data_IF_933263148086
#
_entry.id   IF_933263148086
#
_cell.length_a   1.000
_cell.length_b   1.000
_cell.length_c   1.000
_cell.angle_alpha   90.00
_cell.angle_beta   90.00
_cell.angle_gamma   90.00
#
_symmetry.space_group_name_H-M   'P 1'
#
loop_
_entity.id
_entity.type
_entity.pdbx_description
1 polymer ?
#
# COMPACT_ATOMS: atom_id res chain seq x y z
N UNK A 1 -6.32 -2.43 -38.13
CA UNK A 1 -6.00 -1.72 -37.53
C UNK A 1 -4.16 -1.78 -37.52
N UNK A 2 -3.42 -0.92 -38.51
CA UNK A 2 -2.47 -1.27 -38.56
C UNK A 2 -1.69 -0.64 -37.01
N UNK A 3 -0.74 -1.63 -36.85
CA UNK A 3 0.52 -1.73 -35.33
C UNK A 3 0.89 -0.35 -35.26
N UNK A 4 1.28 0.81 -36.24
CA UNK A 4 1.83 1.76 -36.46
C UNK A 4 0.69 2.68 -35.44
N UNK A 5 -0.56 3.11 -36.00
CA UNK A 5 -1.63 3.94 -35.32
C UNK A 5 -1.32 3.60 -34.04
N UNK A 6 -1.52 2.60 -33.25
CA UNK A 6 -1.98 2.16 -31.74
C UNK A 6 -0.15 2.54 -31.21
N UNK A 7 0.71 3.08 -31.38
CA UNK A 7 2.60 3.33 -30.73
C UNK A 7 2.12 4.67 -30.04
N UNK A 8 1.50 5.54 -30.93
CA UNK A 8 1.56 6.98 -30.40
C UNK A 8 0.70 6.89 -29.32
N UNK A 9 -0.30 6.60 -29.08
CA UNK A 9 -1.24 7.11 -27.40
C UNK A 9 -0.51 6.15 -26.31
N UNK A 10 0.43 4.66 -26.98
CA UNK A 10 1.06 3.86 -25.61
C UNK A 10 1.88 4.76 -25.11
N UNK A 11 3.06 5.75 -26.26
CA UNK A 11 4.16 5.93 -25.70
C UNK A 11 3.83 7.04 -24.68
N UNK A 12 2.32 7.89 -24.98
CA UNK A 12 2.16 8.94 -24.55
C UNK A 12 1.64 8.57 -22.37
N UNK A 13 0.83 6.94 -22.59
CA UNK A 13 0.70 6.61 -21.51
C UNK A 13 1.40 6.47 -20.80
N UNK A 14 2.51 5.87 -21.19
CA UNK A 14 3.80 5.23 -20.63
C UNK A 14 4.78 6.18 -20.28
N UNK A 15 5.00 7.53 -20.73
CA UNK A 15 5.58 8.76 -20.39
C UNK A 15 4.87 9.05 -18.89
N UNK A 16 3.93 9.29 -19.00
CA UNK A 16 2.83 9.80 -18.31
C UNK A 16 3.12 8.89 -16.66
N UNK A 17 3.06 7.39 -16.94
CA UNK A 17 3.52 6.06 -15.85
C UNK A 17 4.99 6.92 -15.57
N UNK A 18 5.82 6.81 -16.19
CA UNK A 18 7.31 7.31 -15.77
C UNK A 18 7.36 8.74 -14.96
N UNK A 19 6.20 9.05 -15.18
CA UNK A 19 6.38 10.85 -14.73
C UNK A 19 5.57 10.27 -12.97
N UNK A 20 4.87 9.74 -12.98
CA UNK A 20 3.68 9.84 -11.83
C UNK A 20 4.79 8.58 -10.44
N UNK A 21 5.43 7.56 -11.75
CA UNK A 21 6.50 6.69 -10.47
C UNK A 21 7.42 7.74 -10.44
N UNK A 22 8.09 8.53 -10.97
CA UNK A 22 9.53 9.54 -10.17
C UNK A 22 8.92 10.08 -8.98
N UNK A 23 7.58 10.74 -9.24
CA UNK A 23 6.87 11.78 -8.24
C UNK A 23 6.69 10.96 -7.26
N UNK A 24 6.34 9.36 -7.44
CA UNK A 24 5.85 8.67 -5.90
C UNK A 24 6.93 8.39 -5.02
N UNK A 25 8.10 7.80 -6.30
CA UNK A 25 9.37 7.83 -5.87
C UNK A 25 9.97 8.57 -4.45
N UNK A 26 10.15 10.05 -5.34
CA UNK A 26 10.15 10.80 -4.42
C UNK A 26 9.79 11.59 -3.14
N UNK A 27 8.51 11.14 -3.07
CA UNK A 27 7.62 11.20 -1.52
C UNK A 27 7.20 9.90 -1.24
N UNK A 28 7.44 8.94 -1.70
CA UNK A 28 7.45 7.85 -0.81
C UNK A 28 9.31 7.80 0.22
N UNK A 29 10.40 7.74 -0.63
CA UNK A 29 11.73 8.19 -0.20
C UNK A 29 11.72 8.89 0.89
N UNK A 30 11.21 10.55 0.38
CA UNK A 30 11.28 11.45 1.98
C UNK A 30 10.31 11.20 2.61
N UNK A 31 9.39 10.42 2.84
CA UNK A 31 8.43 9.87 4.40
C UNK A 31 8.82 8.89 4.78
N UNK A 32 9.61 7.74 4.34
CA UNK A 32 10.19 6.57 4.52
C UNK A 32 11.58 7.44 5.67
N UNK A 33 12.45 8.00 4.89
CA UNK A 33 13.35 8.56 5.50
C UNK A 33 13.11 9.44 6.93
N UNK A 34 11.77 10.50 6.78
CA UNK A 34 11.42 10.87 7.60
C UNK A 34 10.92 10.39 8.75
N UNK A 35 9.61 9.03 8.78
CA UNK A 35 9.02 8.63 9.97
C UNK A 35 10.46 7.39 11.00
N UNK A 36 11.10 6.73 9.53
CA UNK A 36 12.67 5.89 9.89
C UNK A 36 13.21 6.41 11.66
N UNK A 37 13.53 7.81 10.80
CA UNK A 37 14.17 9.01 11.19
C UNK A 37 13.68 9.50 12.96
N UNK A 38 12.29 9.62 12.81
CA UNK A 38 11.53 9.53 13.88
C UNK A 38 11.41 8.81 15.12
N UNK A 39 11.49 7.00 14.39
CA UNK A 39 11.31 6.14 14.75
C UNK A 39 12.18 5.34 15.87
N UNK A 40 13.19 5.91 15.40
CA UNK A 40 15.00 5.63 15.87
C UNK A 40 14.95 6.55 16.75
N UNK A 41 14.76 7.91 16.97
CA UNK A 41 14.71 9.05 18.02
C UNK A 41 13.91 8.47 19.21
N UNK A 42 12.72 8.37 18.85
CA UNK A 42 11.37 8.15 19.34
C UNK A 42 11.10 7.05 20.32
N UNK A 43 12.54 6.43 20.98
CA UNK A 43 12.19 5.24 20.98
C UNK A 43 11.07 4.24 21.98
N UNK A 44 10.85 5.95 22.82
CA UNK A 44 9.59 5.53 23.92
C UNK A 44 7.99 6.05 23.67
N UNK A 45 8.23 6.43 22.06
CA UNK A 45 7.03 6.93 21.88
C UNK A 45 5.47 5.92 21.90
N UNK A 46 4.32 5.95 22.19
CA UNK A 46 3.34 5.30 22.41
C UNK A 46 2.41 4.76 21.01
N UNK A 47 3.39 5.77 19.98
CA UNK A 47 3.07 5.56 18.31
C UNK A 47 3.97 4.75 17.98
N UNK A 48 5.09 4.16 18.04
CA UNK A 48 6.12 3.55 17.40
C UNK A 48 5.03 2.52 16.88
N UNK A 49 4.52 1.81 17.17
CA UNK A 49 4.12 0.65 16.11
C UNK A 49 3.20 1.45 14.86
N UNK A 50 2.91 2.35 15.14
CA UNK A 50 1.86 3.42 14.59
C UNK A 50 3.15 3.28 12.98
N UNK A 51 3.97 4.00 13.20
CA UNK A 51 4.61 4.70 13.02
C UNK A 51 5.97 3.70 11.49
N UNK A 52 6.09 2.05 12.40
CA UNK A 52 6.73 1.68 12.01
C UNK A 52 5.63 0.35 10.94
N UNK A 53 4.34 0.59 11.11
CA UNK A 53 3.38 0.35 10.57
C UNK A 53 3.62 0.82 8.95
N UNK A 54 3.25 2.64 9.22
CA UNK A 54 2.99 3.22 7.88
C UNK A 54 4.46 3.58 7.11
N UNK A 55 5.75 3.54 8.04
CA UNK A 55 6.72 3.05 7.22
C UNK A 55 6.54 2.22 6.27
N UNK A 56 6.55 0.79 6.70
CA UNK A 56 6.36 -0.39 5.86
C UNK A 56 5.36 -0.28 4.80
N UNK A 57 4.22 0.71 4.70
CA UNK A 57 3.45 0.56 3.64
C UNK A 57 4.15 2.06 2.46
N UNK A 58 5.16 2.79 3.11
CA UNK A 58 5.88 3.46 2.19
C UNK A 58 7.29 3.47 1.69
N UNK A 59 7.73 1.93 2.65
CA UNK A 59 8.64 0.76 1.65
C UNK A 59 8.64 0.17 0.63
N UNK A 60 7.26 -0.05 1.26
CA UNK A 60 6.47 -1.19 -0.01
C UNK A 60 6.11 0.09 -1.07
N UNK A 61 5.62 0.64 -1.38
CA UNK A 61 5.42 2.14 -1.97
C UNK A 61 6.91 2.22 -2.94
N UNK A 62 7.67 2.81 -2.19
CA UNK A 62 8.58 2.77 -3.06
C UNK A 62 9.79 2.00 -3.89
N UNK A 63 9.89 0.90 -3.21
CA UNK A 63 9.55 -0.67 -3.99
C UNK A 63 8.92 -0.82 -5.53
N UNK A 64 7.79 -0.67 -5.19
CA UNK A 64 7.28 -0.97 -6.10
C UNK A 64 6.91 0.01 -7.10
N UNK A 65 7.52 1.29 -6.23
CA UNK A 65 7.82 2.62 -7.99
C UNK A 65 9.06 2.22 -8.67
N UNK A 66 9.80 1.95 -8.12
CA UNK A 66 10.93 1.57 -8.52
C UNK A 66 11.31 0.51 -10.11
N UNK A 67 10.20 -0.55 -9.24
CA UNK A 67 9.90 -1.68 -10.18
C UNK A 67 9.19 -1.14 -11.40
N UNK A 68 8.37 -0.66 -10.72
CA UNK A 68 7.28 0.11 -11.91
C UNK A 68 8.39 0.92 -12.97
N UNK A 69 8.88 1.93 -12.58
CA UNK A 69 9.85 3.00 -13.27
C UNK A 69 10.74 1.79 -14.57
N UNK A 70 11.51 0.85 -13.55
CA UNK A 70 12.16 0.19 -14.58
C UNK A 70 11.62 -0.43 -15.43
N UNK A 71 10.00 -1.09 -15.48
CA UNK A 71 9.73 -1.68 -16.47
C UNK A 71 9.24 -1.07 -17.54
N UNK A 72 8.60 0.30 -16.81
CA UNK A 72 8.37 1.44 -18.03
C UNK A 72 9.17 2.11 -18.87
N UNK A 73 10.63 1.74 -18.55
CA UNK A 73 11.53 2.01 -19.39
C UNK A 73 12.19 0.96 -20.15
N UNK A 74 11.93 -0.36 -19.51
CA UNK A 74 12.19 -0.83 -20.92
C UNK A 74 11.23 -1.06 -21.60
N UNK A 75 9.63 -0.80 -21.77
CA UNK A 75 8.58 -1.02 -22.60
C UNK A 75 8.95 0.05 -23.68
N UNK A 76 9.35 1.27 -23.04
CA UNK A 76 9.63 2.36 -24.34
C UNK A 76 11.13 2.43 -24.81
N UNK A 77 12.00 1.96 -24.28
CA UNK A 77 13.00 1.07 -24.77
C UNK A 77 12.57 -0.12 -26.24
N UNK A 78 11.74 -0.85 -26.06
CA UNK A 78 11.40 -1.76 -26.54
C UNK A 78 10.31 -1.46 -27.76
N UNK A 79 9.75 -0.18 -27.62
CA UNK A 79 8.89 0.75 -28.84
C UNK A 79 9.88 1.09 -29.53
N UNK A 80 11.18 1.55 -29.14
CA UNK A 80 11.90 2.25 -30.08
C UNK A 80 13.19 1.86 -30.81
N UNK A 81 13.36 0.90 -30.14
CA UNK A 81 14.55 -0.20 -30.79
C UNK A 81 14.14 -1.64 -31.18
N UNK A 82 12.71 -1.81 -31.05
CA UNK A 82 12.13 -3.63 -31.75
C UNK A 82 12.95 -4.44 -30.73
N UNK A 83 13.51 -4.58 -29.57
CA UNK A 83 14.11 -5.02 -28.87
C UNK A 83 13.37 -6.47 -28.10
N UNK A 84 12.96 -6.83 -29.08
CA UNK A 84 12.16 -8.13 -28.63
C UNK A 84 12.63 -8.87 -27.88
N UNK A 85 14.07 -9.37 -27.59
CA UNK A 85 15.01 -9.56 -27.63
C UNK A 85 15.53 -9.80 -26.00
N UNK A 86 15.14 -8.97 -25.54
CA UNK A 86 15.67 -7.97 -24.14
C UNK A 86 14.48 -8.83 -22.83
N UNK A 87 13.82 -9.54 -23.32
CA UNK A 87 13.00 -9.50 -21.56
C UNK A 87 12.28 -10.98 -22.16
N UNK A 88 12.41 -12.06 -23.06
CA UNK A 88 11.82 -13.26 -23.64
C UNK A 88 12.44 -13.93 -22.75
N UNK A 89 12.34 -13.98 -21.25
CA UNK A 89 13.33 -14.90 -20.49
C UNK A 89 12.82 -14.69 -18.77
N UNK A 90 13.30 -15.91 -18.04
CA UNK A 90 12.53 -15.95 -16.65
C UNK A 90 12.96 -14.54 -16.15
N UNK A 91 13.71 -13.63 -16.56
CA UNK A 91 14.07 -12.79 -16.18
C UNK A 91 12.36 -11.52 -16.18
N UNK A 92 11.89 -11.74 -16.74
CA UNK A 92 10.79 -10.77 -16.81
C UNK A 92 9.69 -11.44 -15.89
N UNK A 93 9.35 -12.65 -16.04
CA UNK A 93 8.45 -13.31 -15.07
C UNK A 93 9.52 -13.60 -13.40
N UNK A 94 10.24 -12.82 -13.27
CA UNK A 94 10.93 -12.49 -12.02
C UNK A 94 10.51 -11.31 -11.74
N UNK A 95 10.70 -10.07 -12.71
CA UNK A 95 10.39 -8.85 -12.57
C UNK A 95 9.12 -8.29 -11.97
N UNK A 96 8.18 -9.39 -12.81
CA UNK A 96 6.44 -9.34 -12.98
C UNK A 96 5.96 -9.97 -11.50
N UNK A 97 6.64 -11.13 -11.13
CA UNK A 97 6.35 -11.75 -9.89
C UNK A 97 6.59 -10.68 -8.78
N UNK A 98 8.06 -9.99 -8.55
CA UNK A 98 8.31 -9.00 -7.38
C UNK A 98 7.57 -7.84 -7.40
N UNK A 99 7.25 -7.49 -8.66
CA UNK A 99 6.02 -6.24 -8.55
C UNK A 99 4.58 -6.85 -7.93
N UNK A 100 3.81 -7.87 -8.52
CA UNK A 100 3.01 -8.48 -7.57
C UNK A 100 3.15 -8.58 -6.52
N UNK A 101 4.08 -9.05 -5.62
CA UNK A 101 4.78 -9.28 -4.22
C UNK A 101 4.53 -7.75 -3.27
N UNK A 102 4.76 -6.75 -4.55
CA UNK A 102 4.95 -5.45 -3.63
C UNK A 102 3.57 -5.04 -3.94
N UNK A 103 2.64 -4.96 -4.18
CA UNK A 103 1.26 -4.82 -4.90
C UNK A 103 0.68 -5.56 -3.38
N UNK A 104 0.82 -6.70 -3.61
CA UNK A 104 0.23 -7.62 -2.32
C UNK A 104 0.74 -7.51 -0.98
N UNK A 105 1.96 -6.76 -0.90
CA UNK A 105 2.19 -6.16 0.26
C UNK A 105 1.97 -5.08 0.60
N UNK A 106 1.54 -3.88 -0.15
CA UNK A 106 1.26 -2.82 0.15
C UNK A 106 -0.41 -3.07 0.39
N UNK A 107 -1.26 -3.73 0.15
CA UNK A 107 -2.33 -4.61 0.56
C UNK A 107 -2.52 -4.86 2.01
N UNK A 108 -1.64 -6.15 2.29
CA UNK A 108 -1.32 -6.60 3.34
C UNK A 108 -0.71 -5.87 4.32
N UNK A 109 0.09 -4.65 3.79
CA UNK A 109 0.56 -3.84 5.15
C UNK A 109 -0.78 -3.03 5.56
N UNK A 110 -1.60 -2.88 4.71
CA UNK A 110 -2.89 -1.65 5.15
C UNK A 110 -3.83 -2.39 6.03
N UNK A 111 -3.80 -4.16 5.52
CA UNK A 111 -4.57 -5.03 6.70
C UNK A 111 -3.97 -4.77 8.03
N UNK A 112 -2.56 -4.91 7.87
CA UNK A 112 -1.97 -5.07 9.40
C UNK A 112 -2.41 -3.88 10.17
N UNK A 113 -2.12 -2.38 9.36
CA UNK A 113 -2.89 -1.42 9.86
C UNK A 113 -3.93 -1.18 10.72
N UNK A 114 -4.90 -1.74 10.10
CA UNK A 114 -6.51 -1.87 10.19
C UNK A 114 -6.09 -2.53 11.51
N UNK A 115 -5.44 -3.94 11.69
CA UNK A 115 -5.58 -4.92 12.92
C UNK A 115 -5.16 -4.35 14.16
N UNK A 116 -4.03 -3.29 13.66
CA UNK A 116 -3.19 -2.63 14.30
C UNK A 116 -4.79 -1.36 15.27
N UNK A 117 -5.25 -0.91 14.89
CA UNK A 117 -6.02 -0.06 14.91
C UNK A 117 -7.21 -0.78 16.35
N UNK A 118 -7.70 -1.90 15.49
CA UNK A 118 -8.92 -2.97 15.77
C UNK A 118 -8.04 -3.24 17.45
N UNK A 119 -7.15 -3.49 17.43
CA UNK A 119 -6.60 -3.88 18.79
C UNK A 119 -6.30 -2.95 19.59
N UNK A 120 -5.93 -1.84 19.00
CA UNK A 120 -5.55 -0.39 20.01
C UNK A 120 -6.93 -0.04 20.43
N UNK A 121 -7.85 -0.35 19.83
CA UNK A 121 -9.30 0.58 20.61
C UNK A 121 -10.20 -0.93 20.96
N UNK A 122 -10.12 -2.09 20.99
CA UNK A 122 -10.94 -2.74 21.34
C UNK A 122 -10.57 -3.53 22.16
N UNK A 123 -8.99 -4.09 22.24
CA UNK A 123 -8.21 -4.80 23.42
C UNK A 123 -7.50 -3.40 24.32
N UNK A 124 -7.76 -2.18 24.49
CA UNK A 124 -7.20 -1.18 25.04
C UNK A 124 -6.23 -1.96 26.19
N UNK A 125 -6.75 -2.96 27.01
CA UNK A 125 -6.31 -3.95 28.46
C UNK A 125 -5.38 -5.27 28.01
N UNK A 126 -5.41 -5.13 27.05
CA UNK A 126 -4.49 -5.73 26.39
C UNK A 126 -3.26 -5.36 26.04
N UNK A 127 -1.93 -5.07 26.75
CA UNK A 127 -0.84 -4.59 26.38
C UNK A 127 -0.14 -5.48 25.12
N UNK A 128 -0.27 -6.72 25.56
CA UNK A 128 0.88 -7.33 24.78
C UNK A 128 0.21 -7.49 23.15
N UNK A 129 -0.87 -7.00 22.66
CA UNK A 129 -0.96 -6.70 21.53
C UNK A 129 -1.21 -5.21 20.60
N UNK A 130 -0.74 -5.07 21.60
CA UNK A 130 0.05 -3.55 21.21
C UNK A 130 1.72 -3.59 21.42
N UNK A 131 2.25 -4.42 21.47
CA UNK A 131 3.36 -4.67 21.84
C UNK A 131 4.33 -4.11 20.33
N UNK A 132 5.75 -3.31 20.57
CA UNK A 132 6.14 -3.54 19.47
C UNK A 132 7.27 -4.72 18.59
N UNK A 133 7.07 -5.44 19.16
CA UNK A 133 8.18 -6.86 18.97
C UNK A 133 6.99 -7.81 18.30
N UNK A 134 5.52 -7.78 18.66
CA UNK A 134 4.68 -8.65 17.49
C UNK A 134 4.47 -7.76 16.41
N UNK A 135 4.74 -6.95 16.15
CA UNK A 135 4.11 -6.22 14.59
C UNK A 135 5.21 -6.27 13.74
N UNK A 136 6.73 -6.37 14.75
CA UNK A 136 7.95 -6.63 13.77
C UNK A 136 8.00 -7.92 12.95
N UNK A 137 7.51 -8.82 14.14
CA UNK A 137 7.21 -10.24 13.54
C UNK A 137 6.40 -10.62 12.77
N UNK A 138 5.04 -9.81 12.77
CA UNK A 138 4.13 -9.97 11.88
C UNK A 138 4.47 -9.03 10.90
N UNK A 139 4.98 -8.04 10.52
CA UNK A 139 5.68 -7.83 9.01
C UNK A 139 6.78 -8.51 8.57
N UNK A 140 7.25 -9.36 9.19
CA UNK A 140 8.38 -10.32 9.00
C UNK A 140 7.40 -11.16 7.91
N UNK A 141 6.08 -12.03 8.86
CA UNK A 141 5.73 -13.16 8.10
C UNK A 141 4.70 -12.48 7.04
N UNK A 142 4.38 -10.94 6.89
CA UNK A 142 3.48 -10.66 5.65
C UNK A 142 4.33 -10.14 4.91
N UNK A 143 5.45 -10.29 4.55
CA UNK A 143 6.50 -10.16 3.85
C UNK A 143 6.41 -11.51 3.02
N UNK A 144 7.02 -12.81 3.85
CA UNK A 144 7.29 -14.10 3.42
C UNK A 144 5.99 -14.57 2.98
N UNK A 145 4.55 -14.46 3.77
CA UNK A 145 3.70 -14.40 2.78
C UNK A 145 3.21 -13.95 1.30
N UNK A 146 3.57 -12.42 1.29
CA UNK A 146 3.30 -12.21 -0.06
C UNK A 146 4.56 -12.27 -1.17
N UNK A 147 5.59 -12.95 -0.72
CA UNK A 147 6.22 -13.91 -1.70
C UNK A 147 5.77 -14.94 -1.55
N UNK A 148 5.46 -16.16 -0.75
CA UNK A 148 4.67 -17.17 -1.01
C UNK A 148 3.41 -17.85 -2.00
N UNK A 149 2.96 -16.46 -1.22
CA UNK A 149 1.23 -16.32 -2.31
C UNK A 149 1.39 -16.35 -3.94
N UNK A 150 2.55 -15.66 -4.31
CA UNK A 150 3.08 -15.46 -5.75
C UNK A 150 3.43 -16.58 -6.29
N UNK A 151 4.23 -17.89 -5.77
CA UNK A 151 4.88 -18.71 -6.23
C UNK A 151 4.52 -19.70 -7.09
N UNK A 152 2.93 -20.11 -6.92
CA UNK A 152 2.08 -20.58 -7.56
C UNK A 152 1.68 -20.41 -8.75
N UNK A 153 1.56 -18.93 -9.11
CA UNK A 153 2.00 -18.33 -10.07
C UNK A 153 3.01 -18.49 -11.62
N UNK A 154 4.02 -18.74 -10.94
CA UNK A 154 5.61 -18.09 -11.31
C UNK A 154 5.76 -19.51 -11.52
N UNK A 155 5.64 -20.71 -10.89
CA UNK A 155 5.86 -22.27 -10.56
C UNK A 155 4.54 -22.77 -12.32
N UNK A 156 3.32 -22.12 -12.29
CA UNK A 156 2.65 -22.58 -13.09
C UNK A 156 2.78 -21.78 -14.75
N UNK A 157 3.81 -20.62 -14.97
CA UNK A 157 3.87 -20.25 -15.98
C UNK A 157 2.99 -19.30 -16.25
N UNK A 158 2.00 -18.55 -15.40
CA UNK A 158 1.11 -18.06 -15.60
C UNK A 158 1.33 -16.15 -16.23
N UNK A 159 2.73 -15.74 -16.13
CA UNK A 159 3.40 -14.65 -16.13
C UNK A 159 3.84 -14.79 -17.65
N UNK A 160 3.86 -14.02 -18.71
CA UNK A 160 3.74 -14.30 -20.27
C UNK A 160 4.15 -12.90 -20.84
N UNK A 161 5.49 -12.61 -21.63
CA UNK A 161 5.87 -11.92 -22.20
C UNK A 161 4.61 -11.50 -23.29
N UNK A 162 3.98 -10.13 -23.33
CA UNK A 162 3.41 -9.91 -24.72
C UNK A 162 4.02 -8.73 -25.69
N UNK A 163 4.32 -9.29 -26.59
CA UNK A 163 5.08 -8.71 -27.69
C UNK A 163 4.59 -8.23 -28.52
N UNK A 164 3.20 -7.92 -27.92
CA UNK A 164 2.55 -6.16 -28.70
C UNK A 164 3.01 -5.12 -27.52
N UNK A 165 3.39 -5.29 -26.33
CA UNK A 165 3.41 -4.73 -25.04
C UNK A 165 4.37 -4.25 -24.65
N UNK A 166 5.60 -4.88 -25.10
CA UNK A 166 7.01 -5.44 -24.45
C UNK A 166 7.21 -5.69 -22.96
N UNK A 167 6.21 -6.35 -22.50
CA UNK A 167 6.41 -6.49 -20.79
C UNK A 167 5.72 -7.67 -21.12
N UNK A 168 6.28 -8.28 -19.57
CA UNK A 168 5.41 -9.53 -19.09
C UNK A 168 4.12 -9.38 -18.20
N UNK A 169 3.08 -9.59 -18.65
CA UNK A 169 1.71 -9.55 -17.80
C UNK A 169 1.59 -11.03 -17.30
N UNK A 170 0.52 -11.11 -16.48
CA UNK A 170 -0.65 -12.10 -16.34
C UNK A 170 -1.90 -11.99 -17.66
N UNK A 171 -1.96 -12.78 -18.45
CA UNK A 171 -2.20 -12.65 -19.35
C UNK A 171 -4.13 -12.67 -18.80
N UNK A 172 -4.89 -12.05 -18.98
CA UNK A 172 -6.48 -11.92 -18.59
C UNK A 172 -7.13 -12.76 -19.14
N UNK A 173 -6.70 -13.90 -20.41
CA UNK A 173 -7.24 -14.97 -20.45
C UNK A 173 -7.18 -16.19 -19.19
N UNK A 174 -5.61 -15.88 -18.29
CA UNK A 174 -5.74 -17.02 -17.65
C UNK A 174 -6.50 -16.91 -16.33
N UNK A 175 -7.83 -17.22 -16.65
CA UNK A 175 -8.76 -17.26 -15.67
C UNK A 175 -8.18 -17.76 -14.34
N UNK A 176 -7.49 -18.33 -14.33
CA UNK A 176 -6.92 -19.47 -12.74
C UNK A 176 -6.28 -18.52 -12.30
N UNK A 177 -4.89 -17.98 -13.07
CA UNK A 177 -3.93 -17.00 -12.73
C UNK A 177 -4.57 -15.56 -12.02
N UNK A 178 -5.59 -15.19 -12.77
CA UNK A 178 -6.51 -14.10 -12.37
C UNK A 178 -6.93 -14.25 -11.36
N UNK A 179 -7.79 -15.20 -10.90
CA UNK A 179 -8.81 -15.58 -9.50
C UNK A 179 -7.97 -15.79 -9.03
N UNK A 180 -6.93 -16.47 -8.98
CA UNK A 180 -5.77 -17.03 -7.63
C UNK A 180 -5.21 -15.27 -7.14
N UNK A 181 -4.53 -14.60 -7.73
CA UNK A 181 -3.95 -12.93 -7.52
C UNK A 181 -5.05 -12.27 -7.16
N UNK A 182 -6.17 -12.25 -7.69
CA UNK A 182 -7.25 -10.87 -7.36
C UNK A 182 -7.66 -11.46 -6.11
N UNK A 183 -8.04 -13.10 -5.76
CA UNK A 183 -8.73 -13.34 -4.12
C UNK A 183 -7.11 -13.44 -3.18
N UNK A 184 -5.92 -14.00 -3.49
CA UNK A 184 -4.95 -14.07 -2.58
C UNK A 184 -4.90 -12.58 -2.27
N UNK A 185 -4.21 -11.68 -3.42
CA UNK A 185 -3.70 -10.62 -3.28
C UNK A 185 -4.56 -9.35 -2.90
N UNK A 186 -5.51 -9.44 -3.07
CA UNK A 186 -6.75 -8.19 -2.88
C UNK A 186 -7.76 -8.41 -2.41
N UNK A 187 -8.55 -9.59 -2.75
CA UNK A 187 -9.70 -9.57 -1.68
C UNK A 187 -9.82 -10.20 -0.32
N UNK A 188 -8.80 -11.18 -0.33
CA UNK A 188 -8.23 -11.20 1.58
C UNK A 188 -8.05 -9.61 1.76
N UNK A 189 -6.88 -9.41 1.90
CA UNK A 189 -6.50 -8.12 2.81
C UNK A 189 -7.58 -7.01 2.97
N UNK A 190 -7.89 -7.05 1.65
CA UNK A 190 -9.32 -5.76 1.49
C UNK A 190 -10.45 -6.67 2.44
N UNK A 191 -11.26 -7.53 2.55
CA UNK A 191 -11.90 -8.35 3.56
C UNK A 191 -11.85 -8.41 4.86
N UNK A 192 -10.44 -8.38 5.33
CA UNK A 192 -9.88 -8.37 6.45
C UNK A 192 -10.08 -6.58 6.74
N UNK A 193 -9.42 -5.68 6.43
CA UNK A 193 -9.52 -4.12 6.17
C UNK A 193 -10.95 -3.86 6.88
N UNK A 194 -12.02 -4.51 5.78
CA UNK A 194 -12.98 -4.16 5.83
C UNK A 194 -14.02 -4.45 7.33
N UNK A 195 -13.82 -6.06 7.74
CA UNK A 195 -14.13 -6.70 8.80
C UNK A 195 -13.44 -6.10 9.78
N UNK A 196 -12.29 -5.42 10.11
CA UNK A 196 -11.86 -4.54 11.27
C UNK A 196 -12.12 -3.38 11.39
N UNK A 197 -12.85 -2.86 10.49
CA UNK A 197 -13.21 -1.48 10.83
C UNK A 197 -15.34 -1.29 10.93
N UNK A 198 -15.59 -2.57 10.19
CA UNK A 198 -16.55 -2.81 10.62
C UNK A 198 -16.82 -2.99 12.09
N UNK A 199 -15.70 -4.01 12.84
CA UNK A 199 -16.27 -4.71 13.76
C UNK A 199 -15.68 -3.23 14.88
N UNK A 200 -14.54 -2.51 14.58
CA UNK A 200 -14.38 -1.35 15.07
C UNK A 200 -15.80 -0.45 15.48
N UNK A 201 -16.16 -0.07 14.42
CA UNK A 201 -17.56 1.00 14.62
C UNK A 201 -18.85 0.35 15.61
N UNK A 202 -19.07 -1.41 14.99
CA UNK A 202 -19.95 -1.87 16.05
C UNK A 202 -19.56 -1.87 16.96
N UNK A 203 -18.86 -2.43 17.70
CA UNK A 203 -17.97 -2.04 18.88
C UNK A 203 -18.33 -0.63 19.78
N UNK A 204 -17.23 0.45 19.10
CA UNK A 204 -17.57 2.05 19.44
C UNK A 204 -19.01 1.91 19.35
N UNK A 205 -20.09 2.06 18.78
CA UNK A 205 -21.59 2.25 19.13
C UNK A 205 -22.40 1.70 20.29
N UNK A 206 -21.82 0.34 20.04
CA UNK A 206 -22.33 -0.33 21.48
C UNK A 206 -21.97 0.31 22.85
N UNK A 207 -20.74 0.65 22.88
CA UNK A 207 -20.31 0.89 24.01
C UNK A 207 -20.48 2.80 24.31
N UNK A 208 -20.74 3.46 23.43
CA UNK A 208 -21.41 4.68 23.34
C UNK A 208 -22.79 4.83 23.96
N UNK A 209 -23.61 4.04 23.39
CA UNK A 209 -24.78 3.89 24.06
C UNK A 209 -25.00 2.93 25.47
N UNK A 210 -24.09 2.41 25.75
CA UNK A 210 -24.27 1.80 27.33
C UNK A 210 -23.16 2.74 28.65
N UNK A 211 -22.67 3.46 27.94
CA UNK A 211 -22.09 4.49 28.39
C UNK A 211 -22.04 5.54 28.84
N UNK A 212 -22.98 6.20 27.73
CA UNK A 212 -23.76 7.51 27.84
C UNK A 212 -23.86 8.14 29.22
N UNK A 213 -23.95 7.60 30.37
CA UNK A 213 -24.35 8.81 31.30
C UNK A 213 -23.08 8.87 32.28
N UNK A 214 -21.77 8.04 31.82
CA UNK A 214 -20.64 8.25 32.80
C UNK A 214 -19.00 8.51 31.58
N UNK A 215 -19.46 9.00 30.74
CA UNK A 215 -18.28 9.43 29.82
C UNK A 215 -18.29 10.72 29.62
N UNK A 216 -16.81 10.56 30.33
CA UNK A 216 -16.11 12.03 30.81
C UNK A 216 -15.86 12.64 29.12
N UNK A 217 -16.09 14.11 29.69
CA UNK A 217 -15.78 14.90 28.15
C UNK A 217 -14.49 14.44 27.43
N UNK A 218 -13.29 14.05 28.28
CA UNK A 218 -11.85 13.31 27.77
C UNK A 218 -12.10 12.49 26.88
N UNK A 219 -13.10 11.43 27.04
CA UNK A 219 -13.26 10.02 26.26
C UNK A 219 -13.93 10.48 25.17
N UNK A 220 -15.27 11.69 25.03
CA UNK A 220 -15.86 12.00 23.73
C UNK A 220 -14.64 12.82 22.96
N UNK A 221 -13.66 13.32 23.17
CA UNK A 221 -12.66 13.80 22.23
C UNK A 221 -12.03 12.71 22.05
N UNK A 222 -11.52 11.66 22.29
CA UNK A 222 -10.77 10.70 22.02
C UNK A 222 -11.38 9.85 20.88
N UNK A 223 -13.03 9.53 21.22
CA UNK A 223 -13.69 8.89 19.94
C UNK A 223 -14.05 9.91 18.93
N UNK A 224 -14.36 11.27 18.74
CA UNK A 224 -14.26 11.92 17.64
C UNK A 224 -13.38 12.15 17.19
N UNK A 225 -12.01 12.00 17.88
CA UNK A 225 -10.56 11.52 16.68
C UNK A 225 -10.35 10.23 15.78
N UNK A 226 -10.88 9.33 16.62
CA UNK A 226 -11.01 8.00 16.10
C UNK A 226 -12.00 7.58 15.13
N UNK A 227 -12.81 8.13 15.00
CA UNK A 227 -14.31 8.58 14.34
C UNK A 227 -13.96 9.28 13.25
N UNK A 228 -12.98 10.35 12.82
CA UNK A 228 -11.98 11.23 11.84
C UNK A 228 -11.46 10.17 11.30
N UNK A 229 -10.40 9.61 12.00
CA UNK A 229 -9.73 8.88 11.29
C UNK A 229 -10.01 7.58 10.78
N UNK A 230 -11.34 6.79 11.64
CA UNK A 230 -11.89 5.82 10.40
C UNK A 230 -12.61 6.53 9.07
N UNK A 231 -13.65 7.77 9.53
CA UNK A 231 -13.54 8.04 7.95
C UNK A 231 -12.70 8.39 6.99
N UNK A 232 -11.58 8.69 7.24
CA UNK A 232 -10.44 8.58 6.44
C UNK A 232 -9.68 7.31 5.88
N UNK A 233 -9.94 6.73 6.86
CA UNK A 233 -9.92 5.17 6.47
C UNK A 233 -10.57 4.47 5.18
N UNK A 234 -12.14 4.71 5.27
CA UNK A 234 -12.96 4.45 4.77
C UNK A 234 -12.83 5.05 3.19
N UNK A 235 -12.54 6.50 2.94
CA UNK A 235 -11.81 6.86 1.80
C UNK A 235 -10.79 6.35 0.82
N UNK A 236 -9.33 6.00 1.77
CA UNK A 236 -8.71 5.41 1.49
C UNK A 236 -9.28 3.42 0.68
N UNK A 237 -9.68 3.15 1.69
CA UNK A 237 -10.37 1.76 0.98
C UNK A 237 -11.46 2.10 -0.38
N UNK A 238 -12.03 3.19 -0.04
CA UNK A 238 -13.14 3.44 -1.29
C UNK A 238 -11.50 3.50 -2.92
N UNK A 239 -10.64 4.17 -2.13
CA UNK A 239 -10.10 4.54 -3.43
C UNK A 239 -9.03 2.92 -3.71
N UNK A 240 -8.54 2.38 -2.72
CA UNK A 240 -8.23 0.65 -2.91
C UNK A 240 -9.37 0.41 -3.71
N UNK A 241 -10.77 0.28 -3.64
CA UNK A 241 -11.25 -0.85 -4.26
C UNK A 241 -11.90 -0.13 -5.71
N UNK A 242 -11.70 0.96 -6.34
CA UNK A 242 -11.49 1.25 -7.15
C UNK A 242 -10.65 1.19 -8.22
N UNK A 243 -9.59 0.26 -7.54
CA UNK A 243 -8.47 -0.74 -8.22
C UNK A 243 -8.76 -2.05 -8.33
N UNK A 244 -9.47 -2.24 -7.88
CA UNK A 244 -10.44 -4.16 -8.16
C UNK A 244 -10.92 -4.09 -9.27
N UNK A 245 -11.37 -2.79 -9.33
CA UNK A 245 -13.26 -2.57 -10.47
C UNK A 245 -12.49 -2.79 -11.34
N UNK A 246 -10.95 -2.32 -11.85
CA UNK A 246 -10.84 -2.20 -13.44
C UNK A 246 -10.36 -3.36 -14.13
N UNK A 247 -9.75 -4.55 -13.04
CA UNK A 247 -9.37 -5.68 -13.86
C UNK A 247 -10.59 -6.13 -14.05
N UNK A 248 -11.72 -6.46 -13.20
CA UNK A 248 -12.90 -6.89 -13.21
C UNK A 248 -13.78 -6.61 -14.58
N UNK A 249 -13.46 -5.27 -15.01
CA UNK A 249 -14.39 -4.28 -15.92
C UNK A 249 -13.56 -4.95 -17.32
N UNK A 250 -11.93 -5.28 -16.82
CA UNK A 250 -11.45 -6.00 -18.63
C UNK A 250 -11.68 -7.45 -18.42
N UNK A 251 -12.22 -8.40 -17.03
CA UNK A 251 -12.50 -9.46 -17.87
C UNK A 251 -13.63 -9.73 -17.97
N UNK A 252 -14.60 -9.12 -17.64
CA UNK A 252 -16.10 -8.46 -18.19
C UNK A 252 -16.32 -8.38 -19.50
N UNK A 253 -15.43 -7.62 -19.96
CA UNK A 253 -15.49 -6.71 -21.73
C UNK A 253 -14.30 -8.21 -22.51
N UNK A 254 -13.52 -8.91 -21.95
CA UNK A 254 -13.02 -10.13 -21.94
C UNK A 254 -14.53 -11.27 -22.68
N UNK A 255 -15.08 -11.68 -21.35
CA UNK A 255 -16.12 -12.59 -21.68
C UNK A 255 -17.06 -12.43 -22.51
N UNK A 256 -17.63 -11.11 -22.57
CA UNK A 256 -18.46 -10.62 -23.43
C UNK A 256 -17.95 -10.26 -24.97
N UNK A 257 -16.92 -10.30 -25.11
CA UNK A 257 -16.28 -9.77 -26.70
C UNK A 257 -15.29 -10.94 -27.15
N UNK A 258 -14.75 -11.81 -26.37
CA UNK A 258 -13.75 -12.78 -26.96
C UNK A 258 -12.69 -11.76 -26.75
N UNK A 259 -12.13 -10.94 -26.95
CA UNK A 259 -11.28 -9.93 -27.34
C UNK A 259 -10.66 -9.28 -25.85
N UNK A 260 -9.51 -9.31 -25.32
CA UNK A 260 -8.98 -8.44 -24.61
C UNK A 260 -8.50 -6.96 -25.23
N UNK A 261 -9.23 -5.36 -24.59
CA UNK A 261 -8.46 -4.30 -25.35
C UNK A 261 -7.37 -4.33 -25.31
N UNK A 262 -6.49 -3.54 -26.44
CA UNK A 262 -5.05 -3.05 -26.44
C UNK A 262 -4.64 -2.59 -25.85
N UNK A 263 -5.47 -1.01 -25.06
CA UNK A 263 -4.96 -0.74 -24.42
C UNK A 263 -5.43 -1.13 -22.67
N UNK A 264 -5.95 -1.96 -22.22
CA UNK A 264 -6.41 -2.58 -21.03
C UNK A 264 -5.35 -2.73 -19.82
N UNK A 265 -4.04 -3.00 -20.26
CA UNK A 265 -2.93 -2.85 -19.49
C UNK A 265 -2.29 -1.10 -19.49
N UNK A 266 -2.63 -0.60 -20.18
CA UNK A 266 -1.82 0.56 -19.70
C UNK A 266 -2.70 1.61 -19.19
N UNK A 267 -3.75 1.50 -19.07
CA UNK A 267 -5.06 2.26 -18.38
C UNK A 267 -4.92 1.53 -17.57
N UNK A 268 -4.87 0.42 -16.35
CA UNK A 268 -4.90 -0.38 -15.26
C UNK A 268 -3.55 0.36 -14.65
N UNK A 269 -2.66 0.08 -14.90
CA UNK A 269 -1.16 0.33 -14.33
C UNK A 269 -1.35 2.01 -14.40
N UNK A 270 -1.64 2.86 -15.60
CA UNK A 270 -1.60 4.12 -15.02
C UNK A 270 -2.67 4.58 -14.03
N UNK A 271 -3.64 4.22 -14.08
CA UNK A 271 -4.85 3.92 -12.55
C UNK A 271 -4.06 3.50 -11.68
N UNK A 272 -3.63 2.07 -10.93
CA UNK A 272 -2.92 1.87 -10.30
C UNK A 272 -1.77 3.22 -9.62
N UNK A 273 -0.94 2.97 -10.66
CA UNK A 273 -0.11 4.42 -10.64
C UNK A 273 -0.51 5.80 -9.81
N UNK A 274 -2.00 6.28 -10.32
CA UNK A 274 -2.43 7.51 -10.40
C UNK A 274 -3.15 7.20 -8.45
N UNK A 275 -3.83 6.20 -8.00
CA UNK A 275 -4.74 5.74 -7.24
C UNK A 275 -3.59 5.61 -5.69
N UNK A 276 -2.21 4.79 -5.98
CA UNK A 276 -0.88 4.78 -5.16
C UNK A 276 -0.99 6.03 -4.88
N UNK A 277 -0.05 6.94 -5.64
CA UNK A 277 0.12 8.20 -5.54
C UNK A 277 -1.02 8.82 -4.84
N UNK A 278 -2.18 8.92 -4.79
CA UNK A 278 -3.11 9.60 -3.97
C UNK A 278 -3.19 8.88 -2.75
N UNK A 279 -2.96 7.39 -2.71
CA UNK A 279 -3.00 6.43 -1.22
C UNK A 279 -1.32 7.54 -0.63
N UNK A 280 -0.37 7.81 -1.12
CA UNK A 280 1.04 7.94 -0.58
C UNK A 280 0.47 9.33 0.10
N UNK A 281 -0.47 10.47 -0.45
CA UNK A 281 -0.81 11.81 -0.29
C UNK A 281 -1.64 11.62 0.82
N UNK A 282 -2.75 11.29 0.75
CA UNK A 282 -3.57 10.82 1.55
C UNK A 282 -2.78 10.23 2.87
N UNK A 283 -2.12 9.34 2.99
CA UNK A 283 -1.62 8.71 4.36
C UNK A 283 -0.66 9.51 5.15
N UNK A 284 0.17 10.64 4.45
CA UNK A 284 0.46 11.93 4.67
C UNK A 284 -0.85 12.80 5.69
N UNK A 285 -1.90 13.57 4.88
CA UNK A 285 -2.76 14.02 5.46
C UNK A 285 -3.72 13.33 6.69
N UNK A 286 -3.80 12.03 6.71
CA UNK A 286 -4.97 11.43 7.30
C UNK A 286 -4.33 10.86 8.82
N UNK A 287 -3.13 10.60 8.47
CA UNK A 287 -1.93 10.11 9.57
C UNK A 287 -1.96 11.61 10.96
N UNK A 288 -2.70 11.63 11.85
CA UNK A 288 -2.40 12.33 13.11
C UNK A 288 -1.30 12.62 13.53
N UNK A 289 -0.57 11.33 13.49
CA UNK A 289 0.82 11.42 14.28
C UNK A 289 1.73 12.10 13.29
N UNK A 290 2.02 12.18 11.90
CA UNK A 290 2.75 12.48 11.12
C UNK A 290 2.02 14.16 11.09
N UNK A 291 1.19 14.57 11.26
CA UNK A 291 1.41 16.20 11.49
C UNK A 291 1.40 16.35 13.08
N UNK A 292 1.01 15.73 13.62
CA UNK A 292 1.93 16.34 15.18
C UNK A 292 2.78 16.10 15.32
N UNK A 293 3.66 14.99 14.41
CA UNK A 293 5.43 15.42 14.45
C UNK A 293 5.64 16.64 13.42
N UNK A 294 4.84 16.87 12.80
CA UNK A 294 5.32 18.10 11.99
C UNK A 294 5.32 19.28 12.83
N UNK A 295 4.08 19.74 13.42
CA UNK A 295 3.47 20.99 14.57
C UNK A 295 4.63 20.78 16.11
N UNK A 296 4.96 19.75 15.94
CA UNK A 296 6.57 19.77 17.51
C UNK A 296 7.37 19.99 17.11
N UNK A 297 7.49 21.87 17.23
CA UNK A 297 8.61 22.54 17.04
C UNK A 297 9.53 21.99 18.32
N UNK A 298 10.89 21.98 17.59
CA UNK A 298 12.06 20.97 18.32
C UNK A 298 12.39 21.77 19.82
N UNK A 299 12.04 23.16 20.09
CA UNK A 299 12.39 23.23 21.06
C UNK A 299 12.15 22.65 22.19
N UNK A 300 11.39 21.66 22.75
CA UNK A 300 10.96 20.96 23.91
C UNK A 300 12.38 19.25 24.16
N UNK A 301 13.14 19.29 22.97
CA UNK A 301 13.95 18.30 23.09
C UNK A 301 15.01 18.78 23.91
N UNK A 302 15.77 20.54 24.19
CA UNK A 302 16.57 20.66 25.00
C UNK A 302 16.19 20.90 26.82
N UNK A 303 14.44 20.54 26.71
CA UNK A 303 14.23 20.94 28.18
C UNK A 303 14.49 19.68 29.01
N UNK A 304 14.49 18.74 28.43
CA UNK A 304 15.09 17.09 29.35
C UNK A 304 16.30 17.29 29.69
N UNK A 305 17.26 17.42 28.65
CA UNK A 305 18.91 17.29 29.37
C UNK A 305 19.13 17.85 30.25
N UNK A 306 18.73 19.36 30.60
CA UNK A 306 18.45 20.24 31.93
C UNK A 306 17.83 19.33 33.37
N UNK A 307 17.39 18.64 33.17
CA UNK A 307 17.08 17.98 34.32
C UNK A 307 17.35 16.91 35.15
N UNK A 308 18.29 16.90 34.21
CA UNK A 308 19.03 15.26 34.67
C UNK A 308 20.43 15.85 35.33
N UNK A 309 20.65 17.25 35.04
CA UNK A 309 21.87 17.65 35.54
C UNK A 309 21.79 18.31 36.99
N UNK A 310 21.05 18.40 37.92
CA UNK A 310 19.86 18.96 38.94
C UNK A 310 20.62 18.16 39.98
N UNK A 311 21.25 16.78 40.28
CA UNK A 311 21.22 15.79 41.48
C UNK A 311 22.33 14.85 41.64
N UNK A 312 23.53 15.46 40.88
CA UNK A 312 24.73 15.25 41.39
C UNK A 312 25.55 16.84 41.73
N UNK A 313 25.14 16.62 43.42
CA UNK A 313 25.54 17.45 44.23
C UNK A 313 25.56 16.31 45.61
N UNK A 314 26.52 15.67 45.75
CA UNK A 314 26.28 15.60 47.69
C UNK A 314 27.95 14.67 47.07
#
# INVERSE_FOLDING_TARGET
>A
MNSSTRQVPNIIVDSSIIILASIKICISASLFGFITYHTIISKNSPHRVALVLTANVYLSLLLSSILFLEEYICILLGHKYSLASLDNGIACQIRIYLQYVLVSAICYSNALQAIYRLCRIIFYTKKSYQSFQLYQILIIIQWILCFLIMIPSLCFGDFKYSINDYSCQLDYTNYRGVFMMGTLSFSIPMAIIVGCNIYTIKKMRRRNNNDIEIMTQLQRMIVQRDLVVLFRLLILLGILMTFGIIPVMIILINIFTGLVPWWSSQIQWLVFNILTTIVSIVLIIISPHVHNLWKRKPSHLNCRRHAVVKHIVI
#
